data_IF_086885621199
#
_entry.id   IF_086885621199
#
_cell.length_a   1.000
_cell.length_b   1.000
_cell.length_c   1.000
_cell.angle_alpha   90.00
_cell.angle_beta   90.00
_cell.angle_gamma   90.00
#
_symmetry.space_group_name_H-M   'P 1'
#
loop_
_entity.id
_entity.type
_entity.pdbx_description
1 polymer ?
#
# COMPACT_ATOMS: atom_id res chain seq x y z
N UNK A 1 -5.86 2.76 -1.07
CA UNK A 1 -4.74 3.88 -0.82
C UNK A 1 -3.10 4.04 -1.53
N UNK A 2 -3.02 5.26 -1.99
CA UNK A 2 -1.59 5.53 -2.75
C UNK A 2 -0.69 5.97 -2.00
N UNK A 3 1.02 5.94 -1.97
CA UNK A 3 1.98 6.07 -1.58
C UNK A 3 2.15 7.62 -1.19
N UNK A 4 1.34 8.36 -2.13
CA UNK A 4 1.58 9.62 -1.73
C UNK A 4 0.35 10.18 -0.34
N UNK A 5 -1.16 9.56 -0.41
CA UNK A 5 -2.08 9.66 0.37
C UNK A 5 -1.02 9.41 1.70
N UNK A 6 -0.10 8.23 2.15
CA UNK A 6 0.37 8.07 3.14
C UNK A 6 1.20 9.03 3.55
N UNK A 7 2.33 9.31 2.33
CA UNK A 7 2.96 10.83 3.09
C UNK A 7 2.35 12.02 3.46
N UNK A 8 1.44 12.05 2.82
CA UNK A 8 0.51 13.17 3.42
C UNK A 8 -0.28 12.65 4.98
N UNK A 9 -0.79 11.74 5.17
CA UNK A 9 -1.14 11.44 6.31
C UNK A 9 -0.20 11.39 7.50
N UNK A 10 0.72 11.01 7.10
CA UNK A 10 2.02 10.73 8.39
C UNK A 10 2.41 12.58 8.53
N UNK A 11 2.40 13.07 7.17
CA UNK A 11 2.68 14.74 7.76
C UNK A 11 1.64 15.40 8.31
N UNK A 12 0.49 14.77 8.49
CA UNK A 12 -1.00 15.69 8.65
C UNK A 12 -1.21 15.80 10.10
N UNK A 13 -0.85 13.85 10.89
CA UNK A 13 -1.27 13.59 11.80
C UNK A 13 0.29 12.57 12.07
N UNK A 14 1.50 13.15 12.59
CA UNK A 14 2.77 11.97 12.83
C UNK A 14 2.35 11.21 14.24
N UNK A 15 1.75 9.88 14.38
CA UNK A 15 1.84 9.07 15.19
C UNK A 15 3.09 8.84 15.52
N UNK A 16 3.60 9.02 16.86
CA UNK A 16 4.70 9.70 17.06
C UNK A 16 5.11 8.82 18.32
N UNK A 17 5.71 7.79 19.48
CA UNK A 17 5.99 7.21 20.42
C UNK A 17 6.68 8.60 21.23
N UNK A 18 6.19 9.19 22.10
CA UNK A 18 6.74 10.22 22.89
C UNK A 18 7.86 9.58 24.17
N UNK A 19 8.53 9.62 24.40
CA UNK A 19 9.29 9.35 25.35
C UNK A 19 9.07 10.34 26.68
N UNK A 20 8.26 10.07 27.22
CA UNK A 20 8.14 11.08 28.35
C UNK A 20 9.88 10.97 29.64
N UNK A 21 9.98 12.42 28.89
CA UNK A 21 11.98 12.73 29.40
C UNK A 21 11.07 13.23 30.64
N UNK A 22 12.10 13.39 31.88
CA UNK A 22 11.51 13.13 32.88
C UNK A 22 12.06 14.29 33.50
N UNK A 23 12.04 15.17 32.59
CA UNK A 23 12.40 16.87 32.72
C UNK A 23 11.20 17.67 32.56
N UNK A 24 10.17 16.99 32.36
CA UNK A 24 9.06 17.50 32.09
C UNK A 24 8.36 17.38 33.60
N UNK A 25 8.54 16.66 34.22
CA UNK A 25 8.10 15.72 35.70
C UNK A 25 8.26 17.02 36.46
N UNK A 26 9.75 17.77 36.48
CA UNK A 26 10.65 18.54 37.98
C UNK A 26 10.50 19.73 37.33
N UNK A 27 10.66 20.37 35.96
CA UNK A 27 10.64 22.11 36.46
C UNK A 27 10.08 22.55 35.30
N UNK A 28 8.97 23.44 35.32
CA UNK A 28 8.18 24.16 34.94
C UNK A 28 8.78 25.12 33.62
N UNK A 29 8.45 24.89 32.29
CA UNK A 29 9.06 25.57 31.25
C UNK A 29 10.07 24.58 30.01
N UNK A 30 9.07 23.58 29.38
CA UNK A 30 9.18 23.82 27.68
C UNK A 30 8.22 24.04 27.27
N UNK A 31 7.25 25.09 27.12
CA UNK A 31 6.19 25.08 26.27
C UNK A 31 6.27 26.92 26.30
N UNK A 32 6.43 27.37 25.29
CA UNK A 32 6.81 28.86 24.57
C UNK A 32 5.24 28.64 24.18
N UNK A 33 4.13 28.45 25.08
CA UNK A 33 2.77 28.94 24.58
C UNK A 33 2.38 30.21 25.67
N UNK A 34 2.18 31.37 24.83
CA UNK A 34 1.54 32.57 25.74
C UNK A 34 0.51 32.63 26.41
N UNK A 35 0.20 32.88 27.40
CA UNK A 35 -0.99 32.78 28.04
C UNK A 35 -2.35 32.59 27.94
N UNK A 36 -2.90 31.75 27.54
CA UNK A 36 -3.82 31.05 26.98
C UNK A 36 -4.39 30.35 25.54
N UNK A 37 -3.12 29.78 25.63
CA UNK A 37 -2.95 28.38 24.17
C UNK A 37 -3.01 27.00 24.95
N UNK A 38 -4.27 26.57 24.31
CA UNK A 38 -4.82 24.98 24.81
C UNK A 38 -4.03 24.19 23.17
N UNK A 39 -3.74 25.05 22.60
CA UNK A 39 -2.76 24.33 21.48
C UNK A 39 -1.19 23.86 22.43
N UNK A 40 -1.12 22.34 22.53
CA UNK A 40 0.07 21.76 22.62
C UNK A 40 0.81 21.96 21.03
N UNK A 41 1.56 22.22 20.92
CA UNK A 41 2.16 22.88 19.76
C UNK A 41 3.70 22.27 19.76
N UNK A 42 3.27 20.90 19.62
CA UNK A 42 4.45 19.70 19.97
C UNK A 42 5.27 19.89 18.03
N UNK A 43 6.36 20.05 17.28
CA UNK A 43 6.89 19.56 16.55
C UNK A 43 7.70 18.79 16.96
N UNK A 44 7.48 17.62 16.15
CA UNK A 44 8.11 16.63 15.94
C UNK A 44 9.51 16.56 15.18
N UNK A 45 10.73 15.99 15.51
CA UNK A 45 11.83 16.51 15.10
C UNK A 45 12.26 15.40 13.67
N UNK A 46 12.88 16.12 13.20
CA UNK A 46 13.33 15.34 11.64
C UNK A 46 13.34 13.96 11.46
N UNK A 47 13.96 13.67 12.54
CA UNK A 47 14.39 11.94 12.87
C UNK A 47 13.02 10.86 13.05
N UNK A 48 12.57 11.92 14.08
CA UNK A 48 11.45 11.20 14.31
C UNK A 48 9.85 11.14 13.51
N UNK A 49 10.09 12.28 12.22
CA UNK A 49 9.16 12.28 11.04
C UNK A 49 9.57 11.09 10.19
N UNK A 50 10.93 10.70 9.95
CA UNK A 50 11.46 9.97 9.41
C UNK A 50 11.23 8.62 9.54
N UNK A 51 11.30 8.24 11.07
CA UNK A 51 11.18 7.08 11.44
C UNK A 51 9.26 6.29 10.88
N UNK A 52 8.81 7.56 11.42
CA UNK A 52 7.34 7.37 11.18
C UNK A 52 7.20 7.25 9.69
N UNK A 53 7.62 7.80 8.75
CA UNK A 53 7.71 7.72 7.28
C UNK A 53 7.71 6.30 6.99
N UNK A 54 9.03 5.73 7.17
CA UNK A 54 10.10 4.63 7.08
C UNK A 54 9.05 3.85 7.71
N UNK A 55 8.56 3.76 8.62
CA UNK A 55 7.16 2.61 9.25
C UNK A 55 6.29 2.68 8.44
N UNK A 56 5.74 3.63 8.36
CA UNK A 56 4.41 4.09 7.44
C UNK A 56 4.83 3.27 6.13
N UNK A 57 5.43 3.35 4.88
CA UNK A 57 6.01 3.18 4.07
C UNK A 57 6.33 1.58 4.14
N UNK A 58 7.14 1.10 4.69
CA UNK A 58 7.29 -0.41 5.01
C UNK A 58 6.13 -0.70 5.34
N UNK A 59 5.24 -0.68 6.24
CA UNK A 59 3.69 -1.54 6.50
C UNK A 59 2.99 -1.51 4.88
N UNK A 60 3.30 0.10 4.24
CA UNK A 60 2.25 -0.51 3.19
C UNK A 60 3.01 -1.25 2.04
N UNK A 61 4.38 -1.48 2.41
CA UNK A 61 5.12 -2.32 0.81
C UNK A 61 4.88 -3.82 1.31
N UNK A 62 4.41 -4.18 2.91
CA UNK A 62 4.31 -5.23 3.32
C UNK A 62 2.84 -5.75 2.49
N UNK A 63 2.43 -5.07 3.04
CA UNK A 63 0.73 -5.46 2.62
C UNK A 63 0.45 -5.71 0.96
N UNK A 64 1.41 -4.71 0.36
CA UNK A 64 1.24 -4.95 -1.10
C UNK A 64 2.14 -6.15 -2.02
N UNK A 65 2.90 -6.42 -1.45
CA UNK A 65 3.76 -7.08 -1.49
C UNK A 65 3.14 -8.96 -1.17
N UNK A 66 2.03 -8.10 0.44
CA UNK A 66 0.99 -9.94 0.67
C UNK A 66 0.01 -10.22 -0.32
N UNK A 67 -0.89 -9.20 -0.40
CA UNK A 67 -1.48 -9.25 -1.67
C UNK A 67 -1.16 -9.69 -2.76
N UNK A 68 0.15 -9.20 -3.79
CA UNK A 68 0.61 -9.90 -4.61
C UNK A 68 1.41 -11.00 -4.17
N UNK A 69 1.66 -11.90 -3.48
CA UNK A 69 2.08 -13.21 -2.70
C UNK A 69 1.23 -13.98 -2.85
N UNK A 70 -0.33 -13.61 -2.28
CA UNK A 70 -1.26 -14.86 -3.12
C UNK A 70 -1.31 -15.21 -4.41
N UNK A 71 -1.34 -14.18 -5.44
CA UNK A 71 -1.49 -14.11 -6.58
C UNK A 71 -0.12 -14.82 -7.27
N UNK A 72 1.20 -14.63 -6.85
CA UNK A 72 2.35 -15.26 -7.19
C UNK A 72 3.11 -16.25 -6.56
N UNK A 73 2.09 -17.06 -5.07
CA UNK A 73 2.46 -18.27 -4.45
C UNK A 73 1.64 -19.57 -5.02
N UNK A 74 0.79 -19.05 -6.05
CA UNK A 74 -0.12 -19.99 -6.73
C UNK A 74 0.18 -20.36 -8.43
N UNK A 75 1.26 -19.81 -8.60
CA UNK A 75 1.86 -19.74 -9.88
C UNK A 75 0.63 -19.24 -11.07
N UNK A 76 -0.03 -18.60 -10.75
CA UNK A 76 -0.89 -17.65 -11.67
C UNK A 76 -1.02 -16.13 -11.92
N UNK A 77 0.31 -15.62 -12.51
CA UNK A 77 0.48 -14.35 -12.04
C UNK A 77 -0.67 -13.87 -13.93
N UNK A 78 -0.56 -12.54 -13.95
CA UNK A 78 -1.45 -12.64 -15.35
C UNK A 78 -0.23 -11.65 -16.15
N UNK A 79 -0.31 -12.19 -17.41
CA UNK A 79 1.22 -11.58 -18.25
C UNK A 79 0.48 -11.48 -19.19
N UNK A 80 0.73 -9.46 -19.52
CA UNK A 80 0.00 -8.84 -20.57
C UNK A 80 1.53 -8.96 -21.76
N UNK A 81 1.27 -9.62 -22.74
CA UNK A 81 1.80 -9.20 -24.21
C UNK A 81 1.23 -8.17 -25.01
N UNK A 82 2.55 -7.89 -25.76
CA UNK A 82 1.69 -6.73 -27.39
C UNK A 82 1.92 -8.14 -28.34
N UNK A 83 0.41 -8.60 -29.02
CA UNK A 83 0.47 -9.42 -30.40
C UNK A 83 0.04 -8.63 -31.86
N UNK A 84 1.04 -7.73 -32.04
CA UNK A 84 0.75 -7.06 -33.71
C UNK A 84 0.19 -5.74 -32.50
N UNK A 85 -1.13 -5.50 -33.22
CA UNK A 85 -1.60 -4.17 -32.80
C UNK A 85 -2.91 -4.61 -31.37
N UNK A 86 -2.51 -5.72 -30.88
CA UNK A 86 -3.42 -6.15 -29.85
C UNK A 86 -2.92 -6.40 -28.52
N UNK A 87 -3.47 -6.44 -27.12
CA UNK A 87 -3.09 -6.66 -26.05
C UNK A 87 -3.02 -7.87 -25.96
N UNK A 88 -2.61 -9.10 -25.46
CA UNK A 88 -2.99 -10.18 -25.04
C UNK A 88 -2.73 -10.76 -23.70
N UNK A 89 -3.66 -11.13 -22.50
CA UNK A 89 -3.49 -11.99 -21.63
C UNK A 89 -3.17 -13.37 -21.37
N UNK A 90 -2.36 -13.59 -20.95
CA UNK A 90 -1.90 -15.37 -20.24
C UNK A 90 -1.71 -15.26 -18.85
N UNK A 91 -2.02 -16.36 -18.64
CA UNK A 91 -1.14 -16.81 -17.05
C UNK A 91 -0.40 -17.42 -17.29
N UNK A 92 0.35 -17.39 -15.92
CA UNK A 92 1.99 -17.71 -16.30
C UNK A 92 1.75 -19.43 -16.02
N UNK A 93 0.50 -20.14 -15.39
CA UNK A 93 0.28 -21.20 -15.63
C UNK A 93 -0.20 -21.47 -17.05
N UNK A 94 0.24 -20.76 -18.09
CA UNK A 94 -0.22 -21.09 -19.78
C UNK A 94 -1.52 -20.99 -20.19
N UNK A 95 -2.34 -20.96 -18.90
CA UNK A 95 -4.14 -20.46 -20.07
C UNK A 95 -4.30 -19.18 -20.48
N UNK A 96 -4.58 -19.04 -21.75
CA UNK A 96 -5.09 -17.93 -22.15
C UNK A 96 -6.09 -17.14 -21.55
N UNK A 97 -5.83 -15.71 -21.38
CA UNK A 97 -7.17 -15.17 -20.55
C UNK A 97 -7.85 -14.16 -21.52
N UNK A 98 -7.50 -13.66 -22.31
CA UNK A 98 -7.93 -13.21 -23.32
C UNK A 98 -7.34 -12.01 -24.59
N UNK A 99 -8.09 -11.30 -25.02
CA UNK A 99 -7.19 -10.25 -25.95
C UNK A 99 -8.33 -9.15 -26.02
N UNK A 100 -7.48 -7.54 -26.16
CA UNK A 100 -8.00 -6.67 -25.97
C UNK A 100 -7.32 -6.14 -27.36
N UNK A 101 -7.73 -4.85 -27.46
CA UNK A 101 -6.98 -3.40 -28.12
C UNK A 101 -6.36 -2.65 -27.26
N UNK A 102 -5.34 -1.76 -27.55
CA UNK A 102 -4.61 -1.00 -26.79
C UNK A 102 -5.83 0.41 -26.65
N UNK A 103 -5.78 0.70 -25.31
CA UNK A 103 -7.08 1.86 -25.00
C UNK A 103 -8.41 1.22 -24.19
N UNK A 104 -8.53 -0.63 -24.52
CA UNK A 104 -9.88 -0.85 -24.12
C UNK A 104 -8.83 -0.91 -22.22
N UNK A 105 -10.21 -1.30 -21.28
CA UNK A 105 -10.15 -1.38 -20.26
C UNK A 105 -9.23 -2.53 -19.94
N UNK A 106 -8.19 -2.64 -19.20
CA UNK A 106 -7.52 -3.86 -18.63
C UNK A 106 -8.42 -4.72 -17.71
N UNK A 107 -9.39 -4.43 -17.51
CA UNK A 107 -10.24 -4.97 -16.63
C UNK A 107 -11.57 -6.31 -17.25
N UNK A 108 -10.94 -6.25 -18.86
CA UNK A 108 -11.51 -7.23 -19.55
C UNK A 108 -10.27 -7.75 -19.52
N UNK A 109 -9.27 -8.45 -19.06
CA UNK A 109 -8.31 -9.52 -19.11
C UNK A 109 -8.11 -9.74 -17.48
N UNK A 110 -8.58 -8.54 -16.67
CA UNK A 110 -8.33 -9.30 -15.11
C UNK A 110 -9.27 -9.80 -14.71
N UNK A 111 -10.73 -9.47 -15.05
CA UNK A 111 -11.69 -10.28 -14.15
C UNK A 111 -11.97 -11.62 -14.67
N UNK A 112 -11.36 -11.89 -15.68
CA UNK A 112 -11.22 -13.35 -16.61
C UNK A 112 -10.13 -13.86 -15.44
N UNK A 113 -8.81 -13.41 -15.30
CA UNK A 113 -7.92 -13.63 -14.40
C UNK A 113 -8.13 -14.23 -13.20
N UNK A 114 -9.09 -13.53 -12.48
CA UNK A 114 -9.26 -13.59 -11.59
C UNK A 114 -10.72 -15.12 -10.43
N UNK A 115 -11.15 -15.17 -12.01
CA UNK A 115 -11.98 -16.28 -12.40
C UNK A 115 -11.16 -17.55 -12.09
N UNK A 116 -10.40 -17.38 -12.81
CA UNK A 116 -9.59 -18.43 -12.62
C UNK A 116 -8.54 -19.33 -12.03
N UNK A 117 -8.11 -18.04 -11.19
CA UNK A 117 -7.31 -18.18 -9.86
C UNK A 117 -8.19 -18.21 -8.89
N UNK A 118 -9.44 -18.29 -8.76
CA UNK A 118 -10.25 -18.50 -7.58
C UNK A 118 -10.56 -19.88 -7.96
N UNK A 119 -10.07 -20.65 -6.59
CA UNK A 119 -10.21 -22.08 -6.30
C UNK A 119 -11.86 -22.80 -6.40
N UNK A 120 -12.95 -21.61 -6.10
CA UNK A 120 -14.34 -21.99 -6.23
C UNK A 120 -14.69 -22.63 -7.56
N UNK A 121 -13.70 -22.69 -8.68
CA UNK A 121 -14.35 -23.31 -10.55
C UNK A 121 -13.42 -24.37 -9.77
N UNK A 122 -12.61 -25.13 -9.51
CA UNK A 122 -11.58 -25.74 -9.60
C UNK A 122 -12.32 -27.28 -9.52
N UNK A 123 -13.23 -27.41 -8.87
CA UNK A 123 -13.93 -28.84 -8.64
C UNK A 123 -15.43 -29.29 -9.50
N UNK A 124 -15.41 -28.87 -10.96
CA UNK A 124 -16.91 -28.66 -11.81
C UNK A 124 -16.12 -29.98 -12.75
N UNK A 125 -14.95 -30.71 -12.77
CA UNK A 125 -14.93 -31.74 -14.04
C UNK A 125 -14.01 -32.68 -13.57
N UNK A 126 -13.94 -33.35 -12.86
CA UNK A 126 -13.53 -35.19 -12.90
C UNK A 126 -14.29 -35.68 -11.95
#
# INVERSE_FOLDING_TARGET
MTRAEIIAGVLHHPVLDRPVLGRELRERLVQGLGAGSTAAEWTATVPQLADALDTALTVHDVITAAASAGTVAAGHALVIQYQGADLVGVCQCGRPVGRVRPGAALDALAVPWERHISPAHARASA
#
